data_IF_782708174900
#
_entry.id   IF_782708174900
#
_cell.length_a   1.000
_cell.length_b   1.000
_cell.length_c   1.000
_cell.angle_alpha   90.00
_cell.angle_beta   90.00
_cell.angle_gamma   90.00
#
_symmetry.space_group_name_H-M   'P 1'
#
loop_
_entity.id
_entity.type
_entity.pdbx_description
1 polymer ?
#
# COMPACT_ATOMS: atom_id res chain seq x y z
N UNK A 1 -26.84 -0.83 8.01
CA UNK A 1 -26.03 -1.81 9.02
C UNK A 1 -24.93 -2.03 8.14
N UNK A 2 -23.34 -2.01 8.69
CA UNK A 2 -22.32 -2.26 7.35
C UNK A 2 -22.26 -3.97 8.09
N UNK A 3 -22.02 -4.80 7.03
CA UNK A 3 -21.78 -5.77 6.63
C UNK A 3 -20.20 -6.36 6.53
N UNK A 4 -19.36 -5.37 5.74
CA UNK A 4 -18.11 -5.57 5.61
C UNK A 4 -17.33 -4.23 5.49
N UNK A 5 -16.31 -4.67 5.61
CA UNK A 5 -15.07 -3.72 5.64
C UNK A 5 -14.13 -4.09 4.67
N UNK A 6 -13.72 -3.19 3.47
CA UNK A 6 -12.59 -2.78 2.56
C UNK A 6 -11.99 -2.62 2.71
N UNK A 7 -10.76 -2.45 3.23
CA UNK A 7 -9.59 -2.06 3.21
C UNK A 7 -8.71 -1.80 1.92
N UNK A 8 -8.05 -0.51 1.75
CA UNK A 8 -6.62 -0.42 1.12
C UNK A 8 -5.51 -1.18 1.86
N UNK A 9 -4.75 -1.72 1.02
CA UNK A 9 -3.46 -2.15 1.90
C UNK A 9 -2.22 -1.34 1.89
N UNK A 10 -1.37 -0.54 0.96
CA UNK A 10 -0.30 0.35 1.28
C UNK A 10 -0.82 1.76 2.24
N UNK A 11 0.35 1.45 3.48
CA UNK A 11 -0.53 3.03 4.03
C UNK A 11 -1.45 3.30 4.76
N UNK A 12 -2.27 1.84 4.64
CA UNK A 12 -3.66 2.06 5.30
C UNK A 12 -3.11 0.42 6.35
N UNK A 13 -2.63 -0.58 5.94
CA UNK A 13 -2.90 -1.59 7.10
C UNK A 13 -1.22 -1.67 7.16
N UNK A 14 -0.29 -0.98 6.31
CA UNK A 14 1.25 -2.21 6.57
C UNK A 14 1.60 -0.01 6.10
N UNK A 15 2.93 0.42 6.87
CA UNK A 15 3.75 1.98 6.16
C UNK A 15 4.41 1.57 5.26
N UNK A 16 4.18 1.62 4.14
CA UNK A 16 4.77 1.51 2.95
C UNK A 16 5.68 2.39 2.10
N UNK A 17 5.10 3.91 2.71
CA UNK A 17 6.06 4.79 2.50
C UNK A 17 7.38 4.53 3.02
N UNK A 18 7.45 4.03 4.73
CA UNK A 18 8.47 4.65 5.47
C UNK A 18 9.21 3.22 5.14
N UNK A 19 8.91 2.27 4.71
CA UNK A 19 9.31 1.05 4.50
C UNK A 19 10.35 1.43 2.30
N UNK A 20 9.53 1.87 2.21
CA UNK A 20 10.03 2.57 0.69
C UNK A 20 11.31 3.16 1.06
N UNK A 21 11.24 4.08 1.74
CA UNK A 21 12.25 5.08 1.78
C UNK A 21 13.46 4.81 2.26
N UNK A 22 13.72 3.66 3.77
CA UNK A 22 14.53 3.13 4.22
C UNK A 22 15.25 2.05 3.42
N UNK A 23 14.31 1.52 2.73
CA UNK A 23 14.91 0.42 1.57
C UNK A 23 15.44 0.94 0.31
N UNK A 24 15.52 2.05 0.01
CA UNK A 24 15.95 2.84 -1.25
C UNK A 24 17.15 3.68 -0.41
N UNK A 25 17.14 4.11 0.37
CA UNK A 25 18.08 4.69 1.20
C UNK A 25 19.49 3.63 1.75
N UNK A 26 19.10 2.53 2.11
CA UNK A 26 19.83 1.67 1.99
C UNK A 26 20.62 0.81 0.84
N UNK A 27 19.97 0.44 -0.07
CA UNK A 27 20.37 0.12 -1.28
C UNK A 27 21.35 1.68 -1.55
N UNK A 28 21.04 2.78 -2.13
CA UNK A 28 21.72 3.69 -2.15
C UNK A 28 23.53 3.93 -1.24
N UNK A 29 22.91 3.64 -0.27
CA UNK A 29 24.18 3.15 0.58
C UNK A 29 24.96 2.17 0.27
N UNK A 30 24.59 1.30 0.31
CA UNK A 30 25.14 0.17 -0.42
C UNK A 30 25.86 -0.08 -1.77
N UNK A 31 25.65 0.81 -2.47
CA UNK A 31 25.68 1.07 -3.71
C UNK A 31 26.96 2.43 -3.98
N UNK A 32 26.80 3.09 -3.26
CA UNK A 32 28.06 3.59 -2.52
C UNK A 32 29.33 3.23 -2.51
N UNK A 33 29.13 2.15 -1.19
CA UNK A 33 30.00 1.39 -0.35
C UNK A 33 30.54 0.14 -1.55
N UNK A 34 29.87 -0.02 -2.74
CA UNK A 34 30.29 -0.86 -3.34
C UNK A 34 31.26 0.23 -4.87
N UNK A 35 31.49 1.33 -4.88
CA UNK A 35 31.85 2.30 -5.74
C UNK A 35 31.83 2.84 -6.40
N UNK A 36 30.07 3.41 -6.48
CA UNK A 36 29.18 4.25 -6.90
C UNK A 36 29.62 5.78 -6.57
N UNK A 37 30.16 6.47 -7.63
CA UNK A 37 30.51 8.08 -7.28
C UNK A 37 29.48 8.91 -7.34
N UNK A 38 28.85 9.28 -6.27
CA UNK A 38 27.16 9.95 -6.46
C UNK A 38 27.40 10.59 -4.48
N UNK A 39 26.99 11.41 -4.92
CA UNK A 39 26.36 12.08 -3.24
C UNK A 39 25.49 11.38 -3.34
N UNK A 40 25.26 10.71 -1.72
CA UNK A 40 23.90 10.27 -1.23
C UNK A 40 22.82 10.77 -1.42
N UNK A 41 22.38 12.12 -1.29
CA UNK A 41 20.93 12.65 -1.59
C UNK A 41 20.85 13.23 -3.16
N UNK A 42 21.70 13.64 -3.70
CA UNK A 42 21.64 13.62 -5.42
C UNK A 42 21.12 12.26 -5.99
N UNK A 43 21.49 10.92 -5.35
CA UNK A 43 21.42 10.17 -5.80
C UNK A 43 19.82 9.15 -5.20
N UNK A 44 19.34 9.67 -4.48
CA UNK A 44 18.16 9.47 -3.48
C UNK A 44 17.25 10.27 -4.71
N UNK A 45 17.43 11.86 -4.85
CA UNK A 45 16.44 12.47 -5.82
C UNK A 45 16.77 11.95 -7.25
N UNK A 46 17.87 11.57 -7.94
CA UNK A 46 17.96 10.88 -9.13
C UNK A 46 16.75 9.20 -9.04
N UNK A 47 16.62 8.57 -8.10
CA UNK A 47 16.19 7.39 -8.13
C UNK A 47 14.60 7.73 -7.93
N UNK A 48 14.05 8.65 -6.93
CA UNK A 48 12.89 8.99 -7.06
C UNK A 48 12.36 9.80 -8.29
N UNK A 49 12.71 10.64 -8.86
CA UNK A 49 12.32 11.03 -9.88
C UNK A 49 12.30 9.99 -10.97
N UNK A 50 12.48 8.66 -11.17
CA UNK A 50 12.50 7.65 -12.02
C UNK A 50 11.45 7.11 -11.52
N UNK A 51 11.26 6.47 -10.18
CA UNK A 51 9.88 5.91 -9.47
C UNK A 51 8.64 7.06 -10.07
N UNK A 52 8.88 8.71 -9.74
CA UNK A 52 7.64 9.06 -10.68
C UNK A 52 7.57 8.68 -12.13
N UNK A 53 8.66 8.55 -12.91
CA UNK A 53 8.19 8.40 -14.09
C UNK A 53 7.91 6.88 -14.71
N UNK A 54 8.47 6.26 -13.59
CA UNK A 54 8.10 4.35 -14.32
C UNK A 54 7.50 3.46 -12.80
N UNK A 55 6.72 4.41 -12.12
CA UNK A 55 6.06 4.13 -10.83
C UNK A 55 6.91 3.18 -9.85
N UNK A 56 6.07 3.72 -8.81
CA UNK A 56 7.07 2.42 -7.08
C UNK A 56 7.48 1.62 -7.43
N UNK A 57 6.33 0.28 -8.28
CA UNK A 57 6.98 -0.74 -8.34
C UNK A 57 7.53 -1.50 -9.30
N UNK A 58 8.53 0.03 -10.06
CA UNK A 58 9.19 -0.82 -11.14
C UNK A 58 10.01 -1.84 -10.90
N UNK A 59 10.07 -2.99 -11.81
CA UNK A 59 11.03 -3.93 -11.01
C UNK A 59 12.74 -4.34 -11.88
N UNK A 60 12.90 -2.69 -12.06
CA UNK A 60 14.34 -2.51 -12.78
C UNK A 60 14.37 -1.29 -13.09
N UNK A 61 14.45 -0.80 -11.64
CA UNK A 61 14.65 0.80 -11.10
C UNK A 61 16.29 0.93 -11.19
N UNK A 62 16.60 -0.26 -10.04
CA UNK A 62 18.20 0.24 -9.94
C UNK A 62 19.03 0.42 -11.51
N UNK A 63 18.47 -0.74 -12.25
CA UNK A 63 19.63 -0.86 -13.50
C UNK A 63 19.22 0.28 -14.19
N UNK A 64 17.98 1.21 -14.30
CA UNK A 64 17.33 2.23 -14.90
C UNK A 64 18.48 3.07 -14.24
N UNK A 65 18.47 3.30 -12.59
CA UNK A 65 19.25 4.47 -12.19
C UNK A 65 20.59 4.17 -12.54
N UNK A 66 21.53 3.16 -12.65
CA UNK A 66 22.83 3.03 -12.72
C UNK A 66 23.05 3.69 -14.22
N UNK A 67 22.31 2.70 -15.47
CA UNK A 67 22.32 3.20 -17.26
C UNK A 67 22.38 5.01 -16.44
N UNK A 68 21.49 5.82 -16.09
CA UNK A 68 21.08 7.08 -16.22
C UNK A 68 22.43 7.71 -15.52
N UNK A 69 23.07 7.12 -14.81
CA UNK A 69 24.24 8.14 -13.97
C UNK A 69 25.49 7.10 -14.52
N UNK A 70 25.69 6.35 -15.14
CA UNK A 70 27.44 6.06 -15.77
C UNK A 70 27.12 5.11 -16.83
N UNK A 71 25.93 5.45 -17.95
CA UNK A 71 25.64 4.90 -19.02
C UNK A 71 25.77 3.53 -19.38
N UNK A 72 25.98 2.44 -17.91
CA UNK A 72 26.45 1.13 -18.33
C UNK A 72 25.98 0.68 -16.37
N UNK A 73 25.56 -0.30 -16.50
CA UNK A 73 24.86 -1.38 -15.45
C UNK A 73 26.32 -2.08 -14.99
N UNK A 74 27.10 -1.74 -13.35
CA UNK A 74 28.06 -2.24 -13.03
C UNK A 74 27.13 -3.71 -12.22
N UNK A 75 27.25 -4.65 -12.40
CA UNK A 75 26.46 -5.67 -11.21
C UNK A 75 26.92 -6.12 -10.42
N UNK A 76 28.16 -5.64 -9.88
CA UNK A 76 28.60 -5.50 -8.62
C UNK A 76 28.11 -4.32 -7.84
N UNK A 77 27.64 -3.72 -8.12
CA UNK A 77 27.29 -2.11 -7.01
C UNK A 77 25.69 -3.11 -7.42
N UNK A 78 24.92 -2.90 -8.47
CA UNK A 78 23.95 -3.16 -8.47
C UNK A 78 22.95 -4.46 -7.23
N UNK A 79 24.10 -5.35 -7.75
CA UNK A 79 23.53 -6.52 -6.83
C UNK A 79 23.66 -6.01 -4.87
N UNK A 80 24.61 -5.46 -5.00
CA UNK A 80 24.86 -4.89 -3.47
C UNK A 80 23.68 -3.66 -2.92
N UNK A 81 23.02 -3.26 -3.80
CA UNK A 81 22.30 -2.20 -3.07
C UNK A 81 20.96 -3.39 -3.53
N UNK A 82 20.72 -4.13 -4.47
CA UNK A 82 19.28 -4.99 -4.27
C UNK A 82 19.39 -5.74 -2.97
N UNK A 83 20.58 -6.54 -2.44
CA UNK A 83 20.42 -7.25 -1.42
C UNK A 83 20.25 -5.76 -0.21
N UNK A 84 20.53 -4.93 0.22
CA UNK A 84 20.45 -4.31 0.96
C UNK A 84 19.34 -3.75 1.13
N UNK A 85 18.68 -3.19 -0.21
CA UNK A 85 17.05 -3.09 -0.40
C UNK A 85 16.05 -4.34 0.13
N UNK A 86 16.45 -5.35 -0.18
CA UNK A 86 15.85 -6.43 0.51
C UNK A 86 15.72 -6.52 1.81
N UNK A 87 17.16 -7.00 2.56
CA UNK A 87 16.72 -6.60 3.60
C UNK A 87 16.15 -5.77 4.33
N UNK A 88 16.62 -4.49 4.33
CA UNK A 88 15.57 -3.49 5.14
C UNK A 88 14.06 -3.78 4.35
N UNK A 89 13.70 -4.47 3.58
CA UNK A 89 12.14 -4.23 3.20
C UNK A 89 11.64 -5.10 3.81
N UNK A 90 12.43 -6.71 3.83
CA UNK A 90 11.92 -7.67 4.67
C UNK A 90 11.66 -7.54 6.07
N UNK A 91 12.74 -6.80 6.66
CA UNK A 91 12.49 -6.46 8.53
C UNK A 91 11.11 -5.45 8.85
N UNK A 92 10.73 -4.36 7.59
CA UNK A 92 9.21 -3.74 7.63
C UNK A 92 8.02 -3.78 6.88
N UNK A 93 8.26 -5.41 6.81
CA UNK A 93 6.76 -6.14 6.24
C UNK A 93 6.21 -6.36 7.49
N UNK A 94 5.91 -5.12 8.58
CA UNK A 94 4.84 -5.54 9.52
C UNK A 94 3.52 -4.53 9.54
N UNK A 95 2.07 -4.87 10.10
CA UNK A 95 1.39 -4.13 9.89
C UNK A 95 1.41 -3.25 10.82
N UNK A 96 0.87 -2.15 10.61
CA UNK A 96 1.02 -1.19 11.65
C UNK A 96 -0.02 -1.34 12.82
N UNK A 97 0.25 -0.68 14.51
CA UNK A 97 -0.08 -1.03 15.21
C UNK A 97 -1.73 -1.51 15.10
N UNK A 98 -1.86 -2.73 15.99
CA UNK A 98 -3.13 -2.99 16.24
C UNK A 98 -4.17 -3.74 14.76
N UNK A 99 -3.75 -3.69 13.58
CA UNK A 99 -4.40 -4.07 12.87
C UNK A 99 -4.76 -5.76 12.89
N UNK A 100 -3.84 -6.61 13.09
CA UNK A 100 -3.96 -7.73 13.82
C UNK A 100 -5.33 -8.10 14.42
N UNK A 101 -5.78 -7.47 15.82
CA UNK A 101 -6.21 -6.85 16.41
C UNK A 101 -7.70 -6.78 16.05
N UNK A 102 -7.45 -5.81 15.41
CA UNK A 102 -9.04 -5.05 14.78
C UNK A 102 -9.74 -5.88 13.40
N UNK A 103 -8.91 -6.52 12.59
CA UNK A 103 -9.12 -7.69 11.65
C UNK A 103 -9.77 -8.64 12.75
N UNK A 104 -8.93 -9.38 13.32
CA UNK A 104 -9.81 -10.11 14.68
C UNK A 104 -11.00 -9.70 14.99
N UNK A 105 -11.28 -8.69 15.84
CA UNK A 105 -12.26 -8.41 15.95
C UNK A 105 -13.78 -7.86 14.99
N UNK A 106 -13.10 -7.53 13.92
CA UNK A 106 -14.44 -7.19 12.90
C UNK A 106 -14.57 -9.25 12.32
N UNK A 107 -13.95 -9.75 12.24
CA UNK A 107 -13.92 -11.46 12.07
C UNK A 107 -14.95 -11.56 12.98
N UNK A 108 -14.85 -11.37 14.70
CA UNK A 108 -15.40 -11.74 15.16
C UNK A 108 -16.84 -11.16 15.28
N UNK A 109 -17.18 -10.40 14.87
CA UNK A 109 -18.72 -9.43 14.91
C UNK A 109 -19.14 -10.21 13.21
N UNK A 110 -18.94 -10.80 12.99
CA UNK A 110 -19.07 -11.34 12.03
C UNK A 110 -18.92 -10.25 10.40
N UNK A 111 -18.33 -9.59 10.30
CA UNK A 111 -18.08 -8.57 9.17
C UNK A 111 -17.24 -9.08 8.35
N UNK A 112 -17.73 -9.48 6.88
CA UNK A 112 -17.12 -9.82 5.81
C UNK A 112 -15.63 -8.88 5.95
N UNK A 113 -14.16 -8.93 5.05
CA UNK A 113 -13.45 -8.31 5.49
C UNK A 113 -12.64 -8.46 3.65
N UNK A 114 -12.34 -7.26 3.24
CA UNK A 114 -11.67 -7.58 1.69
C UNK A 114 -10.53 -6.15 1.41
N UNK A 115 -9.44 -6.89 0.93
CA UNK A 115 -8.83 -5.91 0.08
C UNK A 115 -8.80 -5.25 -1.13
N UNK A 116 -9.15 -3.91 -1.49
CA UNK A 116 -8.89 -2.94 -2.58
C UNK A 116 -7.42 -2.15 -2.80
N UNK A 117 -7.00 -2.96 -3.59
CA UNK A 117 -5.30 -2.07 -3.83
C UNK A 117 -5.30 -2.15 -4.96
N UNK A 118 -4.17 -1.01 -5.15
CA UNK A 118 -3.72 -0.69 -6.84
C UNK A 118 -2.71 -1.59 -6.67
N UNK A 119 -1.79 -1.86 -5.95
CA UNK A 119 0.08 -3.08 -6.04
C UNK A 119 -0.66 -4.32 -7.29
N UNK A 120 0.48 -4.90 -7.77
CA UNK A 120 0.02 -5.78 -8.20
C UNK A 120 0.36 -6.72 -7.19
N UNK A 121 -0.73 -8.02 -8.33
CA UNK A 121 -1.23 -9.02 -7.36
C UNK A 121 -0.19 -10.01 -6.63
N UNK A 122 1.08 -10.30 -7.02
CA UNK A 122 2.10 -11.05 -6.18
C UNK A 122 2.75 -10.16 -5.43
N UNK A 123 2.68 -9.07 -5.40
CA UNK A 123 3.43 -8.08 -4.37
C UNK A 123 2.31 -7.49 -3.13
N UNK A 124 1.14 -8.09 -3.32
CA UNK A 124 0.22 -7.65 -2.39
C UNK A 124 -0.11 -8.84 -1.65
N UNK A 125 -0.12 -9.85 -2.50
CA UNK A 125 0.01 -11.15 -1.59
C UNK A 125 1.56 -11.91 -0.46
N UNK A 126 2.31 -10.83 -1.30
CA UNK A 126 3.98 -11.42 -0.58
C UNK A 126 3.27 -9.92 0.38
N UNK A 127 2.83 -8.84 0.75
CA UNK A 127 2.75 -8.33 2.26
C UNK A 127 1.84 -8.81 3.15
N UNK A 128 0.87 -9.31 2.49
CA UNK A 128 -0.26 -10.10 3.38
C UNK A 128 -0.13 -11.52 3.85
N UNK A 129 1.59 -11.92 3.12
CA UNK A 129 2.00 -13.64 3.96
C UNK A 129 2.87 -12.95 4.69
N UNK A 130 4.08 -12.05 4.44
CA UNK A 130 4.58 -11.37 5.41
C UNK A 130 4.03 -10.51 6.73
N UNK A 131 3.07 -10.48 6.98
CA UNK A 131 2.21 -9.72 8.07
C UNK A 131 1.70 -10.85 8.61
N UNK A 132 1.53 -12.44 8.21
CA UNK A 132 0.55 -12.98 8.47
C UNK A 132 -1.10 -12.67 8.77
N UNK A 133 -1.27 -12.04 7.78
CA UNK A 133 -2.45 -11.16 7.21
C UNK A 133 -3.73 -12.29 6.36
N UNK A 134 -2.78 -12.98 5.64
CA UNK A 134 -3.59 -13.64 4.42
C UNK A 134 -5.07 -13.94 4.31
N UNK A 135 -5.31 -14.96 5.92
CA UNK A 135 -6.46 -15.51 6.29
C UNK A 135 -7.63 -14.78 6.70
N UNK A 136 -7.49 -13.30 6.78
CA UNK A 136 -8.55 -12.63 7.30
C UNK A 136 -9.38 -12.21 6.48
N UNK A 137 -9.07 -12.04 4.94
CA UNK A 137 -9.67 -11.75 3.96
C UNK A 137 -10.70 -12.61 3.03
N UNK A 138 -12.09 -12.03 3.15
CA UNK A 138 -12.97 -13.33 2.16
C UNK A 138 -12.70 -12.49 0.79
N UNK A 139 -12.00 -11.85 0.54
CA UNK A 139 -12.08 -11.11 -0.88
C UNK A 139 -10.82 -10.10 -0.63
N UNK A 140 -9.65 -10.28 -1.83
CA UNK A 140 -8.49 -9.53 -2.18
C UNK A 140 -8.48 -9.10 -3.63
N UNK A 141 -8.74 -8.07 -4.49
CA UNK A 141 -8.75 -7.24 -5.41
C UNK A 141 -7.36 -6.54 -5.55
N UNK A 142 -6.96 -6.80 -6.39
CA UNK A 142 -5.46 -6.20 -7.18
C UNK A 142 -5.44 -5.30 -8.41
N UNK A 143 -4.62 -5.02 -8.48
CA UNK A 143 -4.25 -4.48 -10.01
C UNK A 143 -5.10 -5.43 -11.27
N UNK A 144 -4.43 -6.32 -11.18
CA UNK A 144 -4.75 -7.46 -11.91
C UNK A 144 -6.25 -8.18 -12.32
N UNK A 145 -6.86 -7.96 -11.50
CA UNK A 145 -8.01 -8.52 -11.33
C UNK A 145 -9.23 -7.32 -12.22
N UNK A 146 -8.73 -6.05 -12.51
CA UNK A 146 -9.78 -5.23 -12.96
C UNK A 146 -8.74 -4.50 -13.75
N UNK A 147 -7.62 -4.39 -14.19
CA UNK A 147 -6.68 -3.33 -15.01
C UNK A 147 -6.82 -2.08 -14.80
N UNK A 148 -7.80 -1.66 -13.95
CA UNK A 148 -7.86 -0.24 -13.31
C UNK A 148 -7.05 -0.05 -12.20
N UNK A 149 -6.99 1.25 -11.95
CA UNK A 149 -6.68 1.73 -10.42
C UNK A 149 -7.56 2.76 -9.90
N UNK A 150 -7.75 2.58 -8.75
CA UNK A 150 -8.66 3.75 -8.10
C UNK A 150 -7.86 5.11 -8.41
N UNK A 151 -9.00 5.92 -8.43
CA UNK A 151 -10.74 5.78 -8.11
C UNK A 151 -12.12 5.01 -9.03
N UNK A 152 -11.27 4.39 -10.56
CA UNK A 152 -12.29 3.41 -10.82
C UNK A 152 -13.00 2.74 -10.19
N UNK A 153 -14.26 3.13 -10.28
CA UNK A 153 -15.93 2.25 -9.78
C UNK A 153 -15.11 0.94 -10.04
N UNK A 154 -14.47 0.18 -10.63
CA UNK A 154 -14.19 -1.45 -11.11
C UNK A 154 -13.68 -2.16 -9.89
N UNK A 155 -12.17 -2.02 -9.39
CA UNK A 155 -12.02 -2.54 -8.18
C UNK A 155 -12.85 -2.28 -6.75
N UNK A 156 -13.50 -1.52 -6.81
CA UNK A 156 -14.59 -1.53 -5.70
C UNK A 156 -15.84 -2.61 -6.28
N UNK A 157 -16.37 -2.54 -7.27
CA UNK A 157 -17.34 -3.61 -7.37
C UNK A 157 -16.80 -5.04 -8.09
N UNK A 158 -15.29 -5.28 -7.81
CA UNK A 158 -15.22 -6.18 -8.22
C UNK A 158 -15.35 -6.75 -7.03
N UNK A 159 -14.35 -6.51 -5.95
CA UNK A 159 -14.57 -6.99 -4.11
C UNK A 159 -16.24 -6.80 -4.34
N UNK A 160 -17.27 -6.04 -4.39
CA UNK A 160 -18.27 -6.30 -3.74
C UNK A 160 -18.53 -7.52 -4.07
N UNK A 161 -18.62 -7.64 -5.59
CA UNK A 161 -18.92 -8.86 -6.55
C UNK A 161 -18.23 -10.92 -5.45
N UNK A 162 -17.51 -10.15 -4.84
CA UNK A 162 -16.98 -11.53 -4.50
C UNK A 162 -17.63 -11.40 -2.96
N UNK A 163 -17.74 -10.59 -2.47
CA UNK A 163 -18.66 -10.15 -0.90
C UNK A 163 -19.78 -10.61 -0.92
N UNK A 164 -20.86 -10.49 -2.41
CA UNK A 164 -22.26 -10.64 -2.66
C UNK A 164 -23.09 -9.53 -1.70
N UNK A 165 -22.61 -8.21 -1.39
CA UNK A 165 -22.82 -7.27 -0.94
C UNK A 165 -23.32 -5.85 -1.79
N UNK A 166 -24.21 -4.70 -1.26
CA UNK A 166 -24.33 -3.87 -1.73
C UNK A 166 -23.40 -2.92 -1.57
N UNK A 167 -23.27 -1.82 -2.03
CA UNK A 167 -22.02 -0.51 -1.44
C UNK A 167 -22.47 -0.15 -0.17
N UNK A 168 -23.59 0.40 -0.10
CA UNK A 168 -24.35 1.12 1.06
C UNK A 168 -24.26 0.39 2.76
N UNK A 169 -23.73 -1.14 2.00
CA UNK A 169 -23.41 -2.33 3.14
C UNK A 169 -22.16 -2.44 3.67
N UNK A 170 -21.30 -1.28 2.86
CA UNK A 170 -19.81 -1.83 2.93
C UNK A 170 -19.01 -0.29 3.57
N UNK A 171 -18.44 -0.21 4.19
CA UNK A 171 -17.43 0.57 4.73
C UNK A 171 -15.71 0.12 3.74
N UNK A 172 -15.35 1.19 3.23
CA UNK A 172 -14.31 1.55 2.52
C UNK A 172 -13.01 2.18 3.88
N UNK A 173 -11.90 2.08 4.10
CA UNK A 173 -10.69 2.31 4.96
C UNK A 173 -9.57 2.64 3.85
N UNK A 174 -9.47 3.58 3.79
CA UNK A 174 -7.98 3.94 2.87
C UNK A 174 -7.59 5.61 3.07
N UNK A 175 -6.40 5.45 2.76
CA UNK A 175 -5.11 6.76 3.60
C UNK A 175 -5.08 7.70 2.15
N UNK A 176 -5.85 7.25 0.75
CA UNK A 176 -5.67 8.30 -0.14
C UNK A 176 -7.10 8.79 -0.52
N UNK A 177 -7.38 10.35 -0.31
CA UNK A 177 -8.19 10.48 -0.51
C UNK A 177 -9.15 10.69 -1.89
N UNK A 178 -8.38 10.93 -2.72
CA UNK A 178 -8.58 10.96 -4.66
C UNK A 178 -8.67 9.47 -5.01
N UNK A 179 -8.22 8.63 -4.33
CA UNK A 179 -8.39 7.30 -4.95
C UNK A 179 -9.10 6.48 -3.98
N UNK A 180 -9.16 6.49 -2.70
CA UNK A 180 -10.03 5.06 -1.66
C UNK A 180 -11.53 6.25 -1.23
N UNK A 181 -11.38 7.38 -1.16
CA UNK A 181 -12.44 7.61 -1.04
C UNK A 181 -13.76 8.25 -1.61
N UNK A 182 -12.67 8.71 -2.83
CA UNK A 182 -13.29 9.63 -4.25
C UNK A 182 -13.94 8.05 -4.73
N UNK A 183 -13.49 7.26 -5.16
CA UNK A 183 -13.95 6.10 -5.57
C UNK A 183 -15.14 5.41 -4.89
N UNK A 184 -14.93 5.01 -3.68
CA UNK A 184 -15.92 4.19 -3.01
C UNK A 184 -16.86 5.10 -2.74
N UNK A 185 -16.96 6.32 -2.78
CA UNK A 185 -18.18 7.33 -2.59
C UNK A 185 -19.03 7.10 -3.87
N UNK A 186 -18.24 7.47 -4.92
CA UNK A 186 -18.96 7.50 -6.45
C UNK A 186 -19.62 6.28 -6.59
N UNK A 187 -19.84 5.18 -5.84
CA UNK A 187 -20.34 3.97 -6.06
C UNK A 187 -21.61 3.82 -5.05
N UNK A 188 -21.27 4.93 -4.00
CA UNK A 188 -22.31 4.87 -2.70
C UNK A 188 -22.19 4.35 -1.54
N UNK A 189 -20.41 3.82 -1.41
CA UNK A 189 -19.82 3.18 -0.33
C UNK A 189 -19.79 4.11 1.12
N UNK A 190 -20.10 3.52 2.20
CA UNK A 190 -19.29 4.72 3.05
C UNK A 190 -17.88 4.45 2.99
N UNK A 191 -17.11 5.65 3.86
CA UNK A 191 -15.96 6.05 3.43
C UNK A 191 -15.43 6.01 4.34
N UNK A 192 -14.09 6.06 5.06
CA UNK A 192 -13.15 6.25 6.55
C UNK A 192 -11.90 6.51 6.01
N UNK A 193 -11.43 7.87 5.93
CA UNK A 193 -9.95 8.09 5.73
C UNK A 193 -8.82 7.82 6.95
N UNK A 194 -8.06 7.10 6.56
CA UNK A 194 -6.57 6.53 7.28
C UNK A 194 -5.94 7.69 7.53
N UNK A 195 -6.13 9.06 8.22
CA UNK A 195 -5.05 9.93 8.52
C UNK A 195 -3.73 9.60 8.84
N UNK A 196 -3.24 8.38 9.38
CA UNK A 196 -2.23 8.05 10.07
C UNK A 196 -1.59 7.26 8.83
N UNK A 197 -2.06 7.03 7.68
CA UNK A 197 -1.61 6.74 6.60
C UNK A 197 -1.06 7.95 5.26
N UNK A 198 -1.52 9.04 5.98
CA UNK A 198 -1.77 10.44 4.96
C UNK A 198 -1.83 11.54 5.99
N UNK A 199 -0.85 11.76 6.46
CA UNK A 199 -0.76 12.80 7.55
C UNK A 199 -0.81 14.06 6.99
N UNK A 200 -0.52 14.30 5.07
CA UNK A 200 -0.29 15.81 4.43
C UNK A 200 -1.45 15.74 3.97
N UNK A 201 -2.39 14.88 4.10
CA UNK A 201 -3.82 14.84 3.30
C UNK A 201 -4.61 16.56 3.83
N UNK A 202 -4.97 17.22 3.23
CA UNK A 202 -5.94 18.31 3.61
C UNK A 202 -7.33 18.09 4.18
N UNK A 203 -8.17 19.04 3.58
CA UNK A 203 -9.35 18.49 3.64
C UNK A 203 -9.77 17.56 2.97
N UNK A 204 -10.43 16.23 3.61
CA UNK A 204 -11.02 15.21 3.11
C UNK A 204 -12.42 15.09 3.32
N UNK A 205 -13.02 14.75 2.14
CA UNK A 205 -14.59 14.34 2.22
C UNK A 205 -14.75 13.08 2.33
N UNK A 206 -14.71 12.34 3.83
CA UNK A 206 -15.31 11.15 4.12
C UNK A 206 -15.54 11.19 4.64
N UNK A 207 -16.68 10.00 4.92
CA UNK A 207 -18.40 10.15 5.99
C UNK A 207 -17.49 9.75 7.54
N UNK A 208 -16.26 9.13 7.53
CA UNK A 208 -15.63 9.48 9.06
C UNK A 208 -13.77 9.15 8.82
N UNK A 209 -13.30 10.14 9.78
CA UNK A 209 -11.69 10.02 9.59
C UNK A 209 -11.13 9.21 11.00
N UNK A 210 -10.06 8.48 11.29
CA UNK A 210 -9.40 8.20 12.09
C UNK A 210 -7.96 8.00 12.42
N UNK A 211 -7.44 8.38 13.61
CA UNK A 211 -5.87 8.40 13.46
C UNK A 211 -5.45 7.47 13.68
N UNK A 212 -6.41 6.05 14.52
CA UNK A 212 -5.65 4.71 14.62
C UNK A 212 -7.09 4.06 13.95
N UNK A 213 -5.98 2.70 13.47
CA UNK A 213 -7.13 1.57 12.93
C UNK A 213 -8.06 1.23 14.18
N UNK A 214 -7.73 1.20 15.42
CA UNK A 214 -8.73 0.47 16.31
C UNK A 214 -10.50 1.48 16.78
N UNK A 215 -9.81 2.69 15.89
CA UNK A 215 -11.41 3.14 15.62
C UNK A 215 -12.17 3.20 14.85
N UNK A 216 -12.67 2.02 13.93
CA UNK A 216 -12.79 1.72 12.91
C UNK A 216 -13.82 0.80 13.82
N UNK A 217 -13.70 -0.40 14.77
CA UNK A 217 -14.47 -0.76 15.50
C UNK A 217 -15.60 0.08 16.58
N UNK A 218 -15.29 1.48 16.49
CA UNK A 218 -16.65 2.30 16.99
C UNK A 218 -17.62 2.47 15.37
N UNK A 219 -16.84 2.55 14.23
CA UNK A 219 -17.61 3.12 13.50
C UNK A 219 -18.59 2.17 12.95
N UNK A 220 -18.27 1.00 13.01
CA UNK A 220 -19.21 -0.46 12.62
C UNK A 220 -20.02 -0.99 13.80
N UNK A 221 -19.85 -0.34 14.37
CA UNK A 221 -21.10 -0.69 15.86
C UNK A 221 -22.24 0.66 15.86
N UNK A 222 -22.26 1.40 15.07
CA UNK A 222 -23.39 2.15 14.89
C UNK A 222 -24.25 1.62 13.75
#
# INVERSE_FOLDING_TARGET
MIKAVLFDLDNTLIDFMTMKKLSCEAAIDAMIGAGLNIRHDEAIKVLYGLYDKHGMEDKIIFQRFLKKLAGKIDYRILASGIVAYRRVREGFLEPYPNVDYVLLKLKGMGLKLAIVTDAPRLKAWIRLAAMKLSNYFDAVVTFEDTKQHKPSKMPFRAALRQLKLKPEECLMVGDWPERDIKGAKAIGMKTCFARYGNLKAKKVNADYEIRNIKEVLGIVKK
#
